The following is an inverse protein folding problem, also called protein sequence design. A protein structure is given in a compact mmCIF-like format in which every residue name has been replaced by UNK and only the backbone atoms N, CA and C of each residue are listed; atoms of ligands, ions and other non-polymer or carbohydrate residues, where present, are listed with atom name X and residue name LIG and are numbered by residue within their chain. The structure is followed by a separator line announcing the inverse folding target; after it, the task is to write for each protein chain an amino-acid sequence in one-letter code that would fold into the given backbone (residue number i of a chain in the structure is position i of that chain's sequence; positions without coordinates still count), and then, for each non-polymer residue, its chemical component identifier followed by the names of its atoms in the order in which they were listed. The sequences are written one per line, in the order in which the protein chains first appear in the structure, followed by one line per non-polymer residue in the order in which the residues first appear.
data_IF_025909693178
#
_entry.id   IF_025909693178
#
_cell.length_a   1.000
_cell.length_b   1.000
_cell.length_c   1.000
_cell.angle_alpha   90.00
_cell.angle_beta   90.00
_cell.angle_gamma   90.00
#
_symmetry.space_group_name_H-M   'P 1'
#
loop_
_entity.id
_entity.type
_entity.pdbx_description
1 polymer ?
#
# COMPACT_ATOMS: atom_id res chain seq x y z
N UNK A 1 -21.91 25.19 8.55
CA UNK A 1 -21.43 23.99 7.57
C UNK A 1 -20.27 24.23 7.37
N UNK A 2 -19.12 23.19 7.65
CA UNK A 2 -17.99 23.44 6.61
C UNK A 2 -17.90 22.96 5.24
N UNK A 3 -17.53 23.86 4.81
CA UNK A 3 -17.45 23.15 2.52
C UNK A 3 -16.22 21.91 2.81
N UNK A 4 -15.74 22.06 3.68
CA UNK A 4 -14.36 20.94 3.26
C UNK A 4 -15.16 19.55 4.03
N UNK A 5 -15.80 19.76 5.21
CA UNK A 5 -16.48 18.38 5.84
C UNK A 5 -17.51 17.62 4.53
N UNK A 6 -18.20 18.58 3.81
CA UNK A 6 -19.32 18.15 3.14
C UNK A 6 -18.31 17.36 1.69
N UNK A 7 -17.62 17.83 1.06
CA UNK A 7 -17.00 17.47 0.10
C UNK A 7 -16.00 15.94 0.79
N UNK A 8 -15.82 15.71 1.74
CA UNK A 8 -15.39 14.74 2.08
C UNK A 8 -16.34 13.71 2.65
N UNK A 9 -17.33 14.02 2.95
CA UNK A 9 -18.39 12.85 3.11
C UNK A 9 -18.92 12.75 1.78
N UNK A 10 -18.90 13.43 0.49
CA UNK A 10 -19.38 13.12 -1.32
C UNK A 10 -18.20 11.97 -1.14
N UNK A 11 -17.14 12.63 -0.59
CA UNK A 11 -15.94 11.24 -1.58
C UNK A 11 -15.67 9.72 -0.65
N UNK A 12 -16.34 9.55 0.79
CA UNK A 12 -16.78 8.67 1.54
C UNK A 12 -17.62 7.85 1.34
N UNK A 13 -19.15 8.52 0.84
CA UNK A 13 -20.17 8.12 0.44
C UNK A 13 -19.62 7.61 -1.16
N UNK A 14 -19.39 8.02 -1.76
CA UNK A 14 -19.27 8.00 -3.56
C UNK A 14 -18.06 6.66 -3.65
N UNK A 15 -16.76 6.78 -2.84
CA UNK A 15 -16.03 6.06 -2.49
C UNK A 15 -16.40 4.68 -1.60
N UNK A 16 -16.83 5.01 -0.68
CA UNK A 16 -17.45 3.61 0.18
C UNK A 16 -19.02 2.19 -0.56
N UNK A 17 -19.58 2.94 -1.73
CA UNK A 17 -20.29 2.35 -2.53
C UNK A 17 -19.84 1.97 -3.64
N UNK A 18 -18.72 2.72 -4.11
CA UNK A 18 -17.42 2.13 -5.19
C UNK A 18 -17.11 0.98 -4.71
N UNK A 19 -16.51 0.77 -3.37
CA UNK A 19 -15.41 -0.33 -3.09
C UNK A 19 -16.76 -1.77 -2.43
N UNK A 20 -17.71 -1.23 -2.05
CA UNK A 20 -19.12 -2.39 -1.92
C UNK A 20 -19.54 -3.05 -3.45
N UNK A 21 -19.98 -2.11 -4.09
CA UNK A 21 -20.76 -2.47 -5.29
C UNK A 21 -19.88 -2.71 -6.77
N UNK A 22 -18.97 -1.87 -6.82
CA UNK A 22 -18.05 -2.17 -8.23
C UNK A 22 -16.80 -2.76 -8.36
N UNK A 23 -15.96 -2.00 -6.80
CA UNK A 23 -14.66 -3.11 -6.46
C UNK A 23 -14.39 -4.41 -7.34
N UNK A 24 -15.47 -5.36 -6.11
CA UNK A 24 -15.13 -6.84 -6.08
C UNK A 24 -15.75 -7.45 -7.42
N UNK A 25 -16.07 -6.55 -8.33
CA UNK A 25 -16.48 -7.00 -9.65
C UNK A 25 -15.29 -6.59 -10.37
N UNK A 26 -14.58 -5.57 -10.43
CA UNK A 26 -13.54 -4.87 -11.04
C UNK A 26 -12.25 -6.34 -10.30
N UNK A 27 -12.06 -6.68 -9.38
CA UNK A 27 -10.97 -7.94 -9.11
C UNK A 27 -11.86 -8.88 -9.55
N UNK A 28 -12.99 -9.42 -9.71
CA UNK A 28 -13.22 -10.67 -10.52
C UNK A 28 -12.72 -10.88 -11.98
N UNK A 29 -13.28 -9.63 -12.42
CA UNK A 29 -12.79 -9.73 -13.95
C UNK A 29 -11.18 -9.41 -14.33
N UNK A 30 -10.22 -9.41 -13.26
CA UNK A 30 -9.33 -9.15 -12.98
C UNK A 30 -8.13 -10.50 -12.33
N UNK A 31 -9.10 -11.89 -12.53
CA UNK A 31 -8.43 -12.51 -11.51
C UNK A 31 -8.85 -13.50 -12.13
N UNK A 32 -9.86 -13.85 -12.84
CA UNK A 32 -10.49 -14.80 -14.10
C UNK A 32 -9.41 -14.92 -15.45
N UNK A 33 -9.52 -14.19 -16.13
CA UNK A 33 -8.36 -13.83 -16.80
C UNK A 33 -7.05 -14.06 -16.51
N UNK A 34 -6.54 -13.49 -15.51
CA UNK A 34 -4.92 -13.68 -14.97
C UNK A 34 -5.01 -15.12 -14.93
N UNK A 35 -5.42 -16.21 -13.62
CA UNK A 35 -5.33 -17.38 -13.77
C UNK A 35 -5.29 -18.22 -14.44
N UNK A 36 -6.42 -18.04 -15.75
CA UNK A 36 -6.33 -18.80 -17.28
C UNK A 36 -4.71 -18.23 -17.72
N UNK A 37 -4.38 -17.03 -17.85
CA UNK A 37 -3.10 -16.27 -18.54
C UNK A 37 -1.75 -17.24 -18.07
N UNK A 38 -1.99 -17.48 -16.73
CA UNK A 38 -1.36 -18.42 -15.79
C UNK A 38 -1.06 -19.15 -15.94
N UNK A 39 -2.10 -20.14 -16.04
CA UNK A 39 -2.35 -21.60 -16.19
C UNK A 39 -1.23 -21.90 -18.31
N UNK A 40 -1.76 -21.29 -18.52
CA UNK A 40 -0.81 -20.73 -20.10
C UNK A 40 0.36 -20.62 -20.62
N UNK A 41 0.99 -20.01 -19.02
CA UNK A 41 1.93 -19.45 -19.03
C UNK A 41 3.30 -20.33 -18.79
N UNK A 42 3.10 -21.85 -18.24
CA UNK A 42 3.85 -22.82 -18.00
C UNK A 42 4.00 -22.98 -16.73
N UNK A 43 4.57 -24.45 -16.42
CA UNK A 43 4.60 -24.83 -14.49
C UNK A 43 5.51 -24.07 -13.74
N UNK A 44 6.10 -22.84 -14.66
CA UNK A 44 7.16 -22.26 -13.20
C UNK A 44 6.36 -20.86 -12.97
N UNK A 45 5.08 -20.72 -13.71
CA UNK A 45 4.11 -19.69 -13.02
C UNK A 45 2.92 -20.22 -11.82
N UNK A 46 2.76 -21.62 -11.80
CA UNK A 46 1.79 -22.24 -10.87
C UNK A 46 1.54 -21.91 -9.62
N UNK A 47 2.34 -21.24 -9.15
CA UNK A 47 2.66 -21.22 -7.32
C UNK A 47 1.45 -19.66 -7.29
N UNK A 48 2.07 -18.50 -8.63
CA UNK A 48 0.72 -17.61 -8.59
C UNK A 48 -0.26 -17.93 -9.20
N UNK A 49 -0.99 -19.29 -9.76
CA UNK A 49 -2.52 -19.23 -9.38
C UNK A 49 -2.94 -19.07 -8.30
N UNK A 50 -2.09 -20.23 -6.84
CA UNK A 50 -2.29 -20.14 -5.79
C UNK A 50 -2.53 -18.87 -4.75
N UNK A 51 -1.59 -17.78 -4.97
CA UNK A 51 -0.95 -16.67 -4.55
C UNK A 51 -2.09 -15.74 -4.70
N UNK A 52 -2.34 -15.44 -6.15
CA UNK A 52 -3.16 -14.61 -6.74
C UNK A 52 -4.78 -15.28 -6.59
N UNK A 53 -4.82 -16.18 -6.24
CA UNK A 53 -6.34 -17.12 -5.79
C UNK A 53 -6.60 -16.95 -4.79
N UNK A 54 -5.32 -16.46 -3.46
CA UNK A 54 -5.54 -15.84 -2.04
C UNK A 54 -5.84 -14.69 -1.64
N UNK A 55 -4.69 -14.02 -2.68
CA UNK A 55 -4.43 -12.25 -1.88
C UNK A 55 -5.55 -11.41 -2.73
N UNK A 56 -5.92 -12.13 -4.21
CA UNK A 56 -7.32 -11.05 -4.61
C UNK A 56 -8.67 -11.23 -4.20
N UNK A 57 -8.69 -12.16 -3.58
CA UNK A 57 -10.38 -12.81 -2.71
C UNK A 57 -9.88 -11.79 -1.63
N UNK A 58 -8.74 -11.90 -1.28
CA UNK A 58 -8.57 -11.19 0.55
C UNK A 58 -8.48 -9.74 0.51
N UNK A 59 -7.82 -9.27 -0.74
CA UNK A 59 -7.88 -7.77 -1.17
C UNK A 59 -9.23 -7.07 -1.33
N UNK A 60 -9.51 -8.02 -2.06
CA UNK A 60 -11.68 -7.76 -1.78
C UNK A 60 -12.47 -7.76 -1.03
N UNK A 61 -11.91 -8.56 0.22
CA UNK A 61 -12.87 -8.83 1.27
C UNK A 61 -12.75 -7.57 2.23
N UNK A 62 -10.78 -7.20 2.30
CA UNK A 62 -10.39 -6.06 3.00
C UNK A 62 -11.15 -4.56 3.00
N UNK A 63 -11.21 -4.79 1.62
CA UNK A 63 -11.89 -3.38 0.40
C UNK A 63 -12.99 -3.12 0.97
N UNK A 64 -13.90 -4.49 0.55
CA UNK A 64 -15.40 -4.36 1.00
C UNK A 64 -15.58 -4.10 2.55
N UNK A 65 -15.21 -4.41 3.67
CA UNK A 65 -14.79 -3.98 4.76
C UNK A 65 -14.54 -2.34 4.71
N UNK A 66 -13.61 -1.57 3.73
CA UNK A 66 -13.03 -0.20 4.26
C UNK A 66 -14.10 0.29 3.40
N UNK A 67 -15.05 -0.41 2.62
CA UNK A 67 -16.01 0.73 2.11
C UNK A 67 -17.17 0.56 3.44
N UNK A 68 -17.29 -0.37 4.18
CA UNK A 68 -18.32 0.07 5.11
C UNK A 68 -18.15 1.01 6.06
N UNK A 69 -16.55 0.74 6.43
CA UNK A 69 -16.09 1.86 7.36
C UNK A 69 -16.38 3.36 7.10
N UNK A 70 -15.92 3.68 5.79
CA UNK A 70 -15.71 4.70 5.07
C UNK A 70 -17.70 5.57 5.31
N UNK A 71 -18.41 4.58 4.89
CA UNK A 71 -19.84 5.11 5.19
C UNK A 71 -20.18 5.07 6.34
N UNK A 72 -19.92 3.94 7.12
CA UNK A 72 -20.50 4.37 8.64
C UNK A 72 -19.80 5.56 9.47
N UNK A 73 -18.47 6.26 8.95
CA UNK A 73 -18.28 6.92 9.66
C UNK A 73 -18.77 8.77 9.10
N UNK A 74 -19.58 8.50 7.97
CA UNK A 74 -19.97 9.94 7.43
C UNK A 74 -20.54 10.77 8.61
N UNK A 75 -21.32 10.20 9.30
CA UNK A 75 -22.08 11.08 10.16
C UNK A 75 -20.82 12.01 10.92
N UNK A 76 -19.65 11.49 11.35
CA UNK A 76 -18.73 11.38 12.37
C UNK A 76 -17.96 12.68 11.27
N UNK A 77 -17.11 12.29 10.36
CA UNK A 77 -17.09 13.35 8.97
C UNK A 77 -17.55 14.58 8.94
N UNK A 78 -18.72 14.42 8.91
CA UNK A 78 -20.27 15.83 8.71
C UNK A 78 -19.86 16.35 10.00
N UNK A 79 -19.54 15.93 10.85
CA UNK A 79 -19.18 16.76 12.36
C UNK A 79 -17.94 17.28 12.83
N UNK A 80 -17.39 16.91 11.80
CA UNK A 80 -16.06 17.20 11.47
C UNK A 80 -15.21 16.89 13.12
N UNK A 81 -14.99 15.28 13.56
CA UNK A 81 -14.47 15.32 14.03
C UNK A 81 -13.48 14.79 14.01
N UNK A 82 -11.86 14.97 14.58
CA UNK A 82 -10.97 14.83 14.06
C UNK A 82 -10.30 13.14 14.23
N UNK A 83 -10.60 12.22 14.81
CA UNK A 83 -10.47 11.18 15.01
C UNK A 83 -10.96 10.25 13.45
N UNK A 84 -11.74 11.36 12.80
CA UNK A 84 -12.15 9.90 11.62
C UNK A 84 -10.93 10.20 10.34
N UNK A 85 -9.92 11.46 10.30
CA UNK A 85 -9.19 11.51 9.17
C UNK A 85 -8.16 9.99 9.48
N UNK A 86 -7.70 9.21 10.72
CA UNK A 86 -6.73 8.50 10.78
C UNK A 86 -7.60 6.76 9.81
N UNK A 87 -8.74 6.79 10.29
CA UNK A 87 -9.85 6.33 9.29
C UNK A 87 -10.32 5.72 7.87
N UNK A 88 -10.61 7.80 7.99
CA UNK A 88 -10.46 7.67 6.33
C UNK A 88 -8.91 7.42 5.53
N UNK A 89 -8.05 7.88 6.29
CA UNK A 89 -6.26 7.19 5.52
C UNK A 89 -6.73 6.24 5.00
N UNK A 90 -6.54 5.07 6.40
CA UNK A 90 -6.57 3.86 6.71
C UNK A 90 -7.45 3.22 5.21
N UNK A 91 -8.80 3.24 5.32
CA UNK A 91 -9.67 3.01 4.28
C UNK A 91 -9.63 3.36 2.87
N UNK A 92 -8.77 4.40 2.70
CA UNK A 92 -8.04 4.98 1.63
C UNK A 92 -7.52 4.28 0.84
N UNK A 93 -6.28 3.77 1.54
CA UNK A 93 -5.39 3.48 1.37
C UNK A 93 -5.41 1.91 1.09
N UNK A 94 -6.60 0.83 1.28
CA UNK A 94 -6.89 -0.43 1.09
C UNK A 94 -7.04 -0.48 -0.34
N UNK A 95 -7.82 0.26 -1.37
CA UNK A 95 -8.26 0.24 -2.55
C UNK A 95 -6.68 0.86 -3.13
N UNK A 96 -6.60 1.36 -2.85
CA UNK A 96 -5.10 2.22 -3.25
C UNK A 96 -3.58 1.26 -3.71
N UNK A 97 -3.85 0.81 -2.57
CA UNK A 97 -2.51 -0.17 -2.35
C UNK A 97 -3.07 -1.82 -3.24
N UNK A 98 -4.30 -2.55 -2.86
CA UNK A 98 -4.73 -3.51 -3.78
C UNK A 98 -4.70 -3.35 -5.18
N UNK A 99 -5.22 -2.11 -5.64
CA UNK A 99 -5.23 -2.06 -7.12
C UNK A 99 -3.87 -2.06 -7.82
N UNK A 100 -3.52 -1.26 -6.95
CA UNK A 100 -1.73 -1.13 -7.77
C UNK A 100 -1.14 -2.56 -7.48
N UNK A 101 -1.35 -3.14 -7.02
CA UNK A 101 -0.50 -4.73 -6.69
C UNK A 101 -1.13 -5.31 -7.38
N UNK A 102 -2.66 -5.49 -7.63
CA UNK A 102 -3.25 -6.49 -8.93
C UNK A 102 -2.96 -5.74 -10.42
N UNK A 103 -2.82 -4.93 -10.60
CA UNK A 103 -2.30 -4.38 -11.64
C UNK A 103 -1.01 -5.06 -12.30
N UNK A 104 0.28 -4.96 -11.65
CA UNK A 104 1.23 -5.39 -12.21
C UNK A 104 1.02 -7.25 -12.97
N UNK A 105 0.48 -7.99 -12.23
CA UNK A 105 0.44 -9.40 -12.72
C UNK A 105 -0.36 -9.37 -13.62
N UNK A 106 -1.59 -8.46 -13.69
CA UNK A 106 -2.59 -8.08 -14.91
C UNK A 106 -1.89 -7.81 -16.52
N UNK A 107 -0.91 -6.76 -15.89
CA UNK A 107 -0.47 -6.15 -17.26
C UNK A 107 0.73 -6.72 -17.71
N UNK A 108 1.03 -7.80 -16.96
CA UNK A 108 2.79 -8.93 -17.33
C UNK A 108 1.78 -10.60 -18.29
N UNK A 109 0.69 -10.39 -17.60
CA UNK A 109 0.17 -11.67 -18.17
C UNK A 109 -1.34 -11.78 -19.11
N UNK A 110 -1.89 -10.89 -18.93
CA UNK A 110 -3.52 -10.62 -19.44
C UNK A 110 -2.77 -9.30 -20.70
N UNK A 111 -2.77 -8.24 -20.23
CA UNK A 111 -2.27 -6.80 -20.84
C UNK A 111 -2.94 -6.55 -21.43
N UNK A 112 -3.44 -5.00 -21.89
CA UNK A 112 -4.47 -4.35 -22.33
C UNK A 112 -4.81 -2.87 -21.28
N UNK A 113 -6.11 -2.71 -21.39
CA UNK A 113 -6.08 -2.06 -19.98
C UNK A 113 -6.45 -1.85 -18.71
N UNK A 114 -5.88 -1.43 -18.00
CA UNK A 114 -5.02 -1.65 -16.19
C UNK A 114 -6.50 -1.95 -15.77
N UNK A 115 -7.60 -2.69 -15.72
CA UNK A 115 -8.56 -2.58 -15.07
C UNK A 115 -8.32 -2.32 -13.27
N UNK A 116 -7.10 -2.51 -12.84
CA UNK A 116 -7.22 -3.13 -11.64
C UNK A 116 -6.31 -1.07 -11.28
N UNK A 117 -6.43 -0.89 -12.12
CA UNK A 117 -6.21 0.55 -11.71
C UNK A 117 -6.95 1.69 -11.40
N UNK A 118 -8.40 1.34 -11.86
CA UNK A 118 -8.71 2.14 -12.01
C UNK A 118 -9.27 2.17 -9.91
N UNK A 119 -9.28 0.92 -9.39
CA UNK A 119 -9.53 0.99 -8.12
C UNK A 119 -8.54 1.46 -7.39
N UNK A 120 -6.98 1.51 -7.56
CA UNK A 120 -6.35 1.92 -7.07
C UNK A 120 -6.51 3.62 -7.10
N UNK A 121 -6.85 4.31 -8.34
CA UNK A 121 -7.29 5.71 -8.44
C UNK A 121 -8.52 6.36 -7.18
N UNK A 122 -9.27 5.71 -7.82
CA UNK A 122 -10.43 5.87 -6.66
C UNK A 122 -10.21 6.02 -5.14
N UNK A 123 -9.07 4.84 -5.07
CA UNK A 123 -8.84 4.94 -3.72
C UNK A 123 -7.76 6.31 -3.47
N UNK A 124 -7.41 6.54 -4.04
CA UNK A 124 -6.25 7.54 -4.20
C UNK A 124 -6.72 9.04 -3.71
N UNK A 125 -8.46 9.24 -4.96
CA UNK A 125 -8.97 10.59 -4.67
C UNK A 125 -9.43 10.89 -3.62
N UNK A 126 -10.09 9.58 -2.76
CA UNK A 126 -10.39 9.78 -1.42
C UNK A 126 -8.88 9.90 -0.84
N UNK A 127 -8.23 9.01 -0.41
CA UNK A 127 -7.06 9.54 0.15
C UNK A 127 -6.67 10.97 0.68
N UNK A 128 -6.06 11.38 -1.01
CA UNK A 128 -5.83 13.06 -0.95
C UNK A 128 -6.47 13.60 -0.64
N UNK A 129 -8.25 13.63 -1.34
CA UNK A 129 -8.95 14.66 -0.63
C UNK A 129 -9.12 14.68 1.28
N UNK A 130 -8.78 13.76 1.81
CA UNK A 130 -8.37 13.50 3.23
C UNK A 130 -7.71 14.60 3.18
N UNK A 131 -6.18 14.51 2.84
CA UNK A 131 -5.19 15.42 3.44
C UNK A 131 -5.24 16.91 3.04
N UNK A 132 -5.83 17.10 1.90
CA UNK A 132 -5.64 18.78 1.05
C UNK A 132 -7.25 19.30 1.89
N UNK A 133 -8.30 18.44 1.93
CA UNK A 133 -9.13 19.27 2.65
C UNK A 133 -9.29 19.15 4.41
N UNK A 134 -8.14 18.68 4.94
CA UNK A 134 -8.00 18.56 6.02
C UNK A 134 -7.93 20.16 6.74
N UNK A 135 -8.47 20.74 7.64
CA UNK A 135 -8.84 22.33 8.18
C UNK A 135 -7.58 23.16 8.90
N UNK A 136 -6.84 21.71 9.25
CA UNK A 136 -5.96 22.49 10.69
C UNK A 136 -4.77 22.48 9.87
N UNK A 137 -4.31 22.01 8.69
CA UNK A 137 -2.76 22.22 7.87
C UNK A 137 -2.92 23.58 7.15
N UNK A 138 -1.90 24.46 7.27
CA UNK A 138 -1.54 25.16 5.99
C UNK A 138 -1.07 24.47 4.47
N UNK A 139 -1.10 25.15 3.69
CA UNK A 139 -0.84 24.59 2.67
C UNK A 139 0.69 23.81 2.72
N UNK A 140 1.77 24.71 3.21
CA UNK A 140 2.89 23.67 3.08
C UNK A 140 2.90 21.89 4.22
N UNK A 141 2.06 22.46 5.00
CA UNK A 141 1.73 20.65 5.86
C UNK A 141 0.87 19.92 4.44
N UNK A 142 -0.30 20.42 4.02
CA UNK A 142 -0.72 19.63 2.88
C UNK A 142 0.09 19.09 2.28
N UNK A 143 1.04 19.73 1.29
CA UNK A 143 1.74 19.13 0.39
C UNK A 143 2.75 17.99 1.27
N UNK A 144 3.86 18.31 2.47
CA UNK A 144 4.44 17.99 2.92
C UNK A 144 3.89 16.53 3.06
N UNK A 145 2.03 16.25 3.35
CA UNK A 145 1.51 14.99 3.89
C UNK A 145 1.36 14.75 2.63
N UNK A 146 0.85 15.06 2.12
CA UNK A 146 0.67 14.46 0.29
C UNK A 146 1.71 14.12 -0.05
N UNK A 147 2.75 14.72 -0.36
CA UNK A 147 3.92 13.79 -0.49
C UNK A 147 4.49 12.66 0.24
N UNK A 148 3.99 12.56 1.23
CA UNK A 148 5.01 11.94 2.53
C UNK A 148 4.14 10.55 2.59
N UNK A 149 2.69 10.71 2.27
CA UNK A 149 1.96 9.49 2.83
C UNK A 149 1.62 8.93 1.67
N UNK A 150 1.37 9.86 0.21
CA UNK A 150 1.94 9.12 -0.91
C UNK A 150 2.98 8.21 -1.13
N UNK A 151 4.00 8.25 -0.57
CA UNK A 151 5.93 7.48 -0.37
C UNK A 151 5.31 6.41 -0.01
N UNK A 152 4.63 7.07 1.68
CA UNK A 152 4.51 5.46 2.23
C UNK A 152 3.26 4.19 1.70
N UNK A 153 2.71 4.91 1.16
CA UNK A 153 1.97 3.83 0.00
C UNK A 153 1.89 3.45 -1.05
N UNK A 154 3.48 4.12 -2.00
CA UNK A 154 3.99 3.49 -3.00
C UNK A 154 5.24 2.78 -2.37
N UNK A 155 5.79 2.63 -1.32
CA UNK A 155 6.74 1.90 -0.87
C UNK A 155 6.07 0.85 -0.16
N UNK A 156 4.65 0.67 0.33
CA UNK A 156 4.03 -0.49 1.13
C UNK A 156 3.34 -1.27 -0.62
N UNK A 157 2.99 -0.67 -1.52
CA UNK A 157 2.88 -1.36 -2.49
C UNK A 157 3.38 -2.35 -3.22
N UNK A 158 5.06 -1.50 -3.41
CA UNK A 158 6.50 -2.38 -3.91
C UNK A 158 6.88 -3.24 -2.87
N UNK A 159 6.86 -2.71 -1.79
CA UNK A 159 7.14 -4.16 -0.74
C UNK A 159 6.23 -5.05 -0.85
N UNK A 160 4.90 -5.25 -0.89
CA UNK A 160 4.15 -6.40 -1.11
C UNK A 160 4.39 -6.64 -2.30
N UNK A 161 4.45 -6.24 -3.58
CA UNK A 161 4.09 -6.73 -5.01
C UNK A 161 5.58 -7.59 -5.09
N UNK A 162 6.85 -7.02 -4.07
CA UNK A 162 8.21 -8.21 -3.91
C UNK A 162 8.16 -9.19 -3.15
N UNK A 163 7.65 -9.32 -2.24
CA UNK A 163 6.58 -9.96 -0.92
C UNK A 163 6.30 -11.09 -1.62
N UNK A 164 5.30 -10.57 -2.39
CA UNK A 164 4.38 -11.73 -3.51
C UNK A 164 5.37 -12.71 -4.60
N UNK A 165 6.42 -11.49 -5.09
CA UNK A 165 7.09 -11.82 -6.54
C UNK A 165 7.97 -13.11 -5.76
N UNK A 166 8.73 -12.92 -5.03
CA UNK A 166 9.72 -13.52 -3.97
C UNK A 166 9.28 -14.94 -3.43
N UNK A 167 7.76 -15.09 -2.71
CA UNK A 167 7.28 -16.11 -2.75
C UNK A 167 7.05 -16.79 -3.81
N UNK A 168 6.38 -16.20 -4.86
CA UNK A 168 5.75 -16.79 -6.22
C UNK A 168 7.30 -17.79 -7.09
N UNK A 169 8.22 -16.95 -6.82
CA UNK A 169 9.78 -17.65 -7.37
C UNK A 169 10.13 -18.80 -6.50
N UNK A 170 9.63 -18.41 -5.29
CA UNK A 170 10.56 -19.38 -4.29
C UNK A 170 9.65 -20.99 -4.42
N UNK A 171 8.31 -20.58 -4.66
CA UNK A 171 7.37 -21.97 -4.44
C UNK A 171 7.55 -22.73 -5.80
N UNK A 172 8.54 -22.25 -6.65
CA UNK A 172 8.53 -22.86 -7.92
C UNK A 172 10.11 -23.44 -8.46
N UNK A 173 10.85 -22.92 -7.81
CA UNK A 173 12.56 -22.85 -7.35
C UNK A 173 12.99 -23.97 -8.12
N UNK A 174 13.79 -24.45 -8.47
CA UNK A 174 14.62 -25.23 -9.20
C UNK A 174 15.26 -26.14 -7.71
N UNK A 175 15.69 -27.41 -7.28
CA UNK A 175 15.67 -28.27 -6.36
C UNK A 175 15.53 -27.98 -4.82
N UNK A 176 13.78 -28.00 -5.19
CA UNK A 176 13.23 -28.08 -3.86
C UNK A 176 12.94 -29.69 -3.72
N UNK A 177 12.95 -29.97 -1.93
CA UNK A 177 12.38 -28.74 -0.99
C UNK A 177 13.81 -27.59 -0.44
N UNK A 178 14.82 -27.94 -0.82
CA UNK A 178 15.99 -26.80 -0.72
C UNK A 178 16.09 -25.13 -0.82
N UNK A 179 16.99 -25.01 -0.71
CA UNK A 179 17.27 -23.57 -1.39
C UNK A 179 19.21 -23.28 -1.53
N UNK A 180 18.93 -24.07 -2.74
CA UNK A 180 20.37 -24.00 -3.34
C UNK A 180 21.27 -22.96 -4.19
N UNK A 181 21.89 -22.27 -3.25
CA UNK A 181 22.89 -20.87 -3.91
C UNK A 181 22.31 -19.65 -3.35
N UNK A 182 22.77 -18.19 -3.50
CA UNK A 182 22.65 -17.04 -2.69
C UNK A 182 21.46 -16.96 -3.30
N UNK A 183 21.34 -17.13 -4.65
CA UNK A 183 20.04 -16.32 -5.28
C UNK A 183 18.76 -16.73 -4.53
N UNK A 184 18.53 -17.83 -4.09
CA UNK A 184 17.32 -18.60 -3.31
C UNK A 184 17.48 -17.99 -1.65
N UNK A 185 18.57 -17.94 -1.54
CA UNK A 185 18.71 -17.88 -0.07
C UNK A 185 18.38 -16.40 0.25
N UNK A 186 19.13 -14.94 -0.66
CA UNK A 186 18.47 -13.64 0.07
C UNK A 186 17.15 -13.35 -0.99
N UNK A 187 16.62 -14.24 -1.74
CA UNK A 187 15.31 -13.93 -2.04
C UNK A 187 14.35 -14.65 -0.75
N UNK A 188 14.79 -15.93 0.11
CA UNK A 188 13.70 -16.15 1.52
C UNK A 188 13.99 -14.76 2.35
N UNK A 189 14.92 -14.50 2.57
CA UNK A 189 15.12 -12.95 3.41
C UNK A 189 14.44 -11.74 2.86
N UNK A 190 14.53 -11.46 1.23
CA UNK A 190 14.34 -10.46 0.77
C UNK A 190 12.56 -9.87 1.00
N UNK A 191 12.00 -11.58 0.20
CA UNK A 191 10.54 -11.64 0.65
C UNK A 191 9.87 -10.88 1.82
N UNK A 192 10.43 -11.89 3.32
CA UNK A 192 10.02 -11.69 4.39
C UNK A 192 10.07 -10.38 4.96
N UNK A 193 10.81 -9.92 4.52
CA UNK A 193 11.69 -8.51 5.25
C UNK A 193 10.74 -7.66 4.34
N UNK A 194 10.38 -7.66 3.21
CA UNK A 194 9.35 -6.95 2.87
C UNK A 194 7.91 -6.77 2.95
N UNK A 195 7.60 -8.01 3.66
CA UNK A 195 5.80 -8.35 3.81
C UNK A 195 5.77 -8.23 5.13
N UNK A 196 7.04 -7.78 6.21
CA UNK A 196 6.91 -7.07 7.24
C UNK A 196 7.39 -5.62 7.26
N UNK A 197 7.92 -5.07 6.19
CA UNK A 197 7.78 -3.43 6.35
C UNK A 197 6.68 -3.00 5.42
N UNK A 198 5.87 -4.09 4.95
CA UNK A 198 4.35 -3.92 4.52
C UNK A 198 3.35 -3.07 5.79
N UNK A 199 3.37 -4.17 6.62
CA UNK A 199 3.05 -4.33 8.10
C UNK A 199 2.90 -2.68 8.80
N UNK A 200 4.30 -3.04 9.29
CA UNK A 200 5.31 -1.42 9.45
C UNK A 200 4.05 0.23 8.51
N UNK A 201 4.29 -0.24 7.53
CA UNK A 201 4.00 0.77 6.40
C UNK A 201 2.76 1.18 6.72
N UNK A 202 1.78 -0.05 6.35
CA UNK A 202 0.21 0.31 7.34
C UNK A 202 0.26 0.89 8.41
N UNK A 203 0.99 0.51 9.76
CA UNK A 203 0.59 0.64 10.95
C UNK A 203 0.98 2.69 10.96
N UNK A 204 2.02 2.76 9.98
CA UNK A 204 2.50 3.95 10.40
C UNK A 204 1.05 5.40 9.82
N UNK A 205 0.36 4.68 8.91
CA UNK A 205 -0.76 5.72 8.13
C UNK A 205 -1.35 6.29 9.51
N UNK A 206 -2.43 5.29 10.16
CA UNK A 206 -2.98 6.32 11.30
C UNK A 206 -2.42 6.97 12.77
N UNK A 207 -1.19 6.17 12.80
CA UNK A 207 -0.30 6.96 13.38
C UNK A 207 0.15 8.25 13.47
N UNK A 208 0.72 8.61 11.88
CA UNK A 208 0.89 9.48 11.54
C UNK A 208 0.16 10.41 11.45
N UNK A 209 -1.26 10.18 11.14
CA UNK A 209 -1.94 11.23 11.11
C UNK A 209 -2.86 11.23 12.05
N UNK A 210 -2.24 11.31 13.38
CA UNK A 210 -2.23 11.60 14.88
C UNK A 210 -1.31 12.38 14.74
N UNK A 211 -0.06 12.77 14.08
CA UNK A 211 1.03 13.27 14.20
C UNK A 211 2.51 12.12 15.23
N UNK A 212 1.59 10.95 15.56
CA UNK A 212 2.46 10.01 16.63
C UNK A 212 4.61 10.00 16.01
N UNK A 213 4.95 10.06 17.59
CA UNK A 213 6.57 9.72 16.75
C UNK A 213 6.62 8.49 16.53
N UNK A 214 5.49 7.31 17.07
CA UNK A 214 5.61 5.80 17.06
C UNK A 214 5.49 5.98 15.46
N UNK A 215 4.25 6.55 14.85
CA UNK A 215 3.97 6.58 13.73
C UNK A 215 5.24 6.95 12.27
N UNK A 216 6.06 8.12 12.95
CA UNK A 216 6.98 8.10 12.21
C UNK A 216 8.32 7.29 12.47
N UNK A 217 8.16 6.18 13.11
CA UNK A 217 9.49 5.24 13.24
C UNK A 217 8.44 4.01 12.43
N UNK A 218 7.54 3.89 12.52
CA UNK A 218 6.90 2.64 11.79
C UNK A 218 7.06 3.20 10.35
N UNK A 219 7.28 4.33 9.74
CA UNK A 219 7.68 4.44 8.31
C UNK A 219 9.18 4.97 8.30
N UNK A 220 9.98 4.82 8.79
CA UNK A 220 11.09 5.17 8.91
C UNK A 220 11.94 3.96 8.65
N UNK A 221 11.88 2.89 9.84
CA UNK A 221 12.24 1.74 9.93
C UNK A 221 12.50 0.60 8.80
N UNK A 222 10.66 0.53 8.34
CA UNK A 222 11.02 0.06 7.11
C UNK A 222 11.31 0.41 5.26
N UNK A 223 11.40 1.81 5.58
CA UNK A 223 12.25 2.53 4.63
C UNK A 223 13.76 2.26 4.79
N UNK A 224 14.58 2.59 5.65
CA UNK A 224 15.53 2.06 6.02
C UNK A 224 16.26 0.56 5.57
N UNK A 225 15.16 -0.63 6.21
CA UNK A 225 15.06 -1.78 5.86
C UNK A 225 15.08 -2.22 4.68
N UNK A 226 14.29 -1.43 3.77
CA UNK A 226 13.92 -2.48 2.26
C UNK A 226 15.35 -1.42 1.28
N UNK A 227 16.14 -0.45 2.17
CA UNK A 227 17.17 -0.14 1.27
C UNK A 227 18.30 -1.35 1.86
N UNK A 228 18.27 -2.09 3.00
CA UNK A 228 19.28 -2.69 3.38
C UNK A 228 18.86 -3.83 2.80
N UNK A 229 17.63 -4.17 2.61
CA UNK A 229 17.80 -5.63 2.17
C UNK A 229 17.57 -5.57 0.29
N UNK A 230 16.83 -4.85 -0.34
CA UNK A 230 16.60 -4.64 -1.91
C UNK A 230 17.78 -4.26 -2.37
N UNK A 231 19.09 -3.51 -1.66
CA UNK A 231 20.10 -3.19 -2.56
C UNK A 231 21.14 -4.58 -3.06
N UNK A 232 21.37 -5.06 -1.68
CA UNK A 232 21.95 -6.30 -1.99
C UNK A 232 21.30 -7.57 -2.93
N UNK A 233 19.96 -7.46 -2.79
CA UNK A 233 19.13 -8.49 -3.32
C UNK A 233 19.36 -7.83 -5.11
N UNK A 234 19.34 -6.57 -5.15
CA UNK A 234 19.56 -6.09 -6.76
C UNK A 234 20.77 -6.03 -7.06
N UNK A 235 22.47 -6.44 -6.59
CA UNK A 235 23.31 -7.04 -6.72
C UNK A 235 23.45 -8.61 -7.03
N UNK A 236 22.60 -9.31 -6.23
CA UNK A 236 22.61 -10.80 -6.68
C UNK A 236 21.75 -10.92 -7.74
N UNK A 237 20.48 -10.72 -7.85
CA UNK A 237 19.64 -10.57 -8.82
C UNK A 237 19.76 -9.21 -9.68
N UNK A 238 20.16 -9.78 -10.98
CA UNK A 238 20.21 -8.08 -11.53
C UNK A 238 18.97 -8.45 -13.26
N UNK A 239 18.28 -9.59 -12.69
CA UNK A 239 17.12 -9.97 -14.07
C UNK A 239 16.31 -8.48 -14.19
N UNK A 240 16.26 -7.93 -13.38
CA UNK A 240 14.73 -6.65 -12.96
C UNK A 240 15.40 -5.92 -12.21
N UNK A 241 14.82 -4.82 -12.71
CA UNK A 241 15.50 -3.72 -11.53
C UNK A 241 13.90 -3.28 -10.64
N UNK A 242 13.45 -4.08 -9.87
CA UNK A 242 12.30 -4.23 -9.19
C UNK A 242 12.42 -3.79 -7.95
N UNK A 243 13.89 -4.08 -7.26
CA UNK A 243 14.50 -4.06 -6.47
C UNK A 243 15.15 -2.64 -6.02
N UNK A 244 16.07 -2.48 -6.93
CA UNK A 244 16.93 -0.78 -7.37
C UNK A 244 15.34 -0.11 -7.17
N UNK A 245 14.59 0.35 -7.66
CA UNK A 245 12.74 0.89 -7.38
C UNK A 245 12.99 1.08 -6.17
N UNK A 246 12.88 -0.21 -5.56
CA UNK A 246 11.78 0.10 -4.10
C UNK A 246 12.78 0.40 -3.33
N UNK A 247 14.58 -0.02 -3.45
CA UNK A 247 15.55 1.14 -2.47
C UNK A 247 15.23 2.77 -2.62
N UNK A 248 15.16 3.09 -4.50
CA UNK A 248 15.15 4.38 -4.44
C UNK A 248 13.44 5.32 -4.14
N UNK A 249 12.56 4.35 -3.66
CA UNK A 249 11.37 4.86 -2.98
C UNK A 249 11.43 5.23 -1.90
N UNK A 250 12.39 4.00 -1.29
CA UNK A 250 12.99 4.06 -0.19
C UNK A 250 13.58 5.25 0.89
N UNK A 251 14.86 5.31 -0.54
CA UNK A 251 15.26 6.65 -0.07
C UNK A 251 14.83 8.26 -0.32
N UNK A 252 13.51 8.49 -0.82
CA UNK A 252 12.57 9.39 -1.29
C UNK A 252 12.13 8.99 0.15
N UNK A 253 11.37 8.39 0.80
CA UNK A 253 10.77 8.17 1.93
C UNK A 253 11.69 8.84 2.97
N UNK A 254 12.33 8.54 3.01
CA UNK A 254 13.76 8.62 4.13
C UNK A 254 13.62 9.99 4.32
N UNK A 255 14.49 10.60 2.97
CA UNK A 255 14.57 11.93 2.77
C UNK A 255 13.53 13.29 3.26
N UNK A 256 12.03 12.26 2.89
CA UNK A 256 10.99 13.29 3.44
C UNK A 256 10.31 12.89 5.05
N UNK A 257 10.96 11.84 5.49
CA UNK A 257 10.81 11.49 7.25
C UNK A 257 11.88 12.65 7.95
N UNK A 258 12.85 12.45 7.17
CA UNK A 258 13.71 13.81 7.82
C UNK A 258 13.93 14.99 7.48
N UNK A 259 13.38 15.44 6.87
CA UNK A 259 13.57 16.91 6.10
C UNK A 259 12.52 17.22 6.50
N UNK A 260 11.33 16.37 6.89
CA UNK A 260 10.20 17.28 7.41
C UNK A 260 9.55 16.91 8.75
N UNK A 261 10.58 15.88 9.57
CA UNK A 261 10.17 15.55 10.74
C UNK A 261 9.59 16.32 11.97
N UNK A 262 9.98 17.24 11.83
CA UNK A 262 8.70 18.27 12.64
C UNK A 262 7.91 19.29 13.00
N UNK A 263 7.17 19.01 11.21
CA UNK A 263 5.77 19.04 10.35
C UNK A 263 4.92 17.84 10.54
N UNK A 264 5.67 16.28 10.36
CA UNK A 264 5.02 15.07 10.50
C UNK A 264 4.76 14.28 11.96
N UNK A 265 5.52 14.91 13.05
CA UNK A 265 5.47 14.89 14.54
C UNK A 265 5.04 15.66 15.00
N UNK A 266 4.38 15.64 16.45
CA UNK A 266 3.95 16.83 17.46
C UNK A 266 4.62 15.77 18.92
N UNK A 267 6.00 16.79 18.54
CA UNK A 267 6.63 16.71 20.34
C UNK A 267 6.31 17.17 21.19
N UNK A 268 5.32 17.84 21.40
CA UNK A 268 4.73 18.43 22.52
C UNK A 268 3.92 16.90 23.10
N UNK A 269 3.80 15.47 22.60
CA UNK A 269 2.83 14.76 22.97
C UNK A 269 3.39 13.85 24.30
N UNK A 270 4.62 13.65 23.90
CA UNK A 270 5.27 12.78 25.19
C UNK A 270 5.76 13.27 26.27
N UNK A 271 5.56 14.79 26.56
CA UNK A 271 5.40 15.60 27.95
C UNK A 271 4.59 15.69 28.96
N UNK A 272 3.49 14.77 28.70
CA UNK A 272 1.81 14.94 29.30
C UNK A 272 1.50 13.34 29.37
N UNK A 273 2.48 12.69 29.62
CA UNK A 273 1.92 11.01 30.16
C UNK A 273 3.19 10.34 30.66
N UNK A 274 4.27 11.15 31.10
CA UNK A 274 5.66 11.07 32.05
C UNK A 274 5.00 11.72 33.69
#
# INVERSE_FOLDING_TARGET
MNKTNLIKCVFAVAIGLFMLLVAPILVQITLDPLIIALQAAGPQYSSGITLFSLFYPLWRAVGYVAGIILLTIVPSIYKGKEWTMKVELTAYAIPSISGMFMFLPYISFVGGFPIPMMISFVGLLGFWSVILFHKHDNLLEKIVNLITYTFIGMLATHAFVIGIGAQRMLLTRPGQPGFAGLEWWILTLSGEVNWIAVLMLFGSIPLMAERKKNGWWLAFVPALTIITINIPTQIIRTKTLDYLIGALLAVGLLALLLIFKDRLIDENQITLRD
#
